data_IF_806164881342
#
_entry.id   IF_806164881342
#
_cell.length_a   1.000
_cell.length_b   1.000
_cell.length_c   1.000
_cell.angle_alpha   90.00
_cell.angle_beta   90.00
_cell.angle_gamma   90.00
#
_symmetry.space_group_name_H-M   'P 1'
#
loop_
_entity.id
_entity.type
_entity.pdbx_description
1 polymer ?
#
# COMPACT_ATOMS: atom_id res chain seq x y z
N UNK A 1 -25.88 39.87 66.39
CA UNK A 1 -26.10 40.48 65.22
C UNK A 1 -25.77 40.84 64.52
N UNK A 2 -26.10 40.66 63.26
CA UNK A 2 -27.03 40.15 62.37
C UNK A 2 -26.87 39.67 60.65
N UNK A 3 -27.91 38.83 60.73
CA UNK A 3 -28.43 38.41 59.00
C UNK A 3 -27.34 38.34 57.71
N UNK A 4 -26.79 37.01 57.02
CA UNK A 4 -28.70 36.67 56.39
C UNK A 4 -28.43 37.09 54.75
N UNK A 5 -28.28 36.20 53.92
CA UNK A 5 -28.89 36.50 52.56
C UNK A 5 -27.81 35.96 51.43
N UNK A 6 -27.86 35.03 50.49
CA UNK A 6 -28.98 34.45 49.86
C UNK A 6 -28.65 33.70 48.75
N UNK A 7 -29.51 32.73 48.16
CA UNK A 7 -29.41 31.96 47.35
C UNK A 7 -29.40 32.47 45.87
N UNK A 8 -28.43 31.42 44.42
CA UNK A 8 -29.20 31.66 43.63
C UNK A 8 -28.15 30.74 42.43
N UNK A 9 -28.80 29.80 42.14
CA UNK A 9 -28.27 28.48 40.99
C UNK A 9 -28.27 29.51 39.39
N UNK A 10 -27.04 28.28 38.59
CA UNK A 10 -27.19 28.85 37.38
C UNK A 10 -26.16 27.53 36.91
N UNK A 11 -27.25 26.20 36.31
CA UNK A 11 -26.94 25.21 35.40
C UNK A 11 -26.61 26.51 34.08
N UNK A 12 -24.98 26.22 33.63
CA UNK A 12 -24.88 26.28 32.43
C UNK A 12 -24.28 25.58 31.59
N UNK A 13 -25.52 24.55 30.85
CA UNK A 13 -24.81 23.94 29.28
C UNK A 13 -24.36 24.61 28.61
N UNK A 14 -23.64 23.06 27.92
CA UNK A 14 -22.85 23.48 26.77
C UNK A 14 -21.25 23.73 26.29
N UNK A 15 -20.69 22.57 26.40
CA UNK A 15 -20.63 22.05 24.91
C UNK A 15 -20.08 20.75 24.71
N UNK A 16 -20.16 20.17 23.74
CA UNK A 16 -19.12 19.31 22.91
C UNK A 16 -18.88 20.12 22.07
N UNK A 17 -17.16 19.92 22.73
CA UNK A 17 -16.29 20.00 21.86
C UNK A 17 -15.73 18.68 21.20
N UNK A 18 -16.41 18.68 20.02
CA UNK A 18 -16.19 17.96 19.13
C UNK A 18 -14.28 17.66 18.72
N UNK A 19 -13.67 16.92 19.18
CA UNK A 19 -12.25 16.08 18.44
C UNK A 19 -12.28 16.56 17.45
N UNK A 20 -11.95 17.18 16.99
CA UNK A 20 -11.29 18.37 15.54
C UNK A 20 -9.54 17.43 15.65
N UNK A 21 -9.61 16.85 14.30
CA UNK A 21 -8.73 16.09 14.01
C UNK A 21 -7.28 17.05 13.83
N UNK A 22 -7.05 17.51 15.53
CA UNK A 22 -6.21 18.54 15.06
C UNK A 22 -4.60 17.71 16.24
N UNK A 23 -4.21 16.82 14.86
CA UNK A 23 -2.83 16.48 15.28
C UNK A 23 -2.12 15.14 14.50
N UNK A 24 -2.33 15.16 13.26
CA UNK A 24 -1.66 14.22 12.47
C UNK A 24 -0.65 14.37 11.93
N UNK A 25 0.31 16.00 12.02
CA UNK A 25 1.65 15.95 11.32
C UNK A 25 2.51 15.68 12.24
N UNK A 26 2.99 14.80 11.88
CA UNK A 26 4.43 14.28 12.62
C UNK A 26 5.50 15.04 12.37
N UNK A 27 6.62 15.77 13.53
CA UNK A 27 7.71 16.26 13.17
C UNK A 27 8.55 15.47 13.48
N UNK A 28 10.02 15.02 12.55
CA UNK A 28 10.76 14.65 13.04
C UNK A 28 11.75 14.97 13.86
N UNK A 29 11.78 15.10 15.32
CA UNK A 29 12.66 15.82 16.14
C UNK A 29 14.09 15.53 15.92
N UNK A 30 15.52 16.36 16.28
CA UNK A 30 16.09 16.45 16.35
C UNK A 30 17.49 15.42 17.63
N UNK A 31 18.13 14.74 17.09
CA UNK A 31 19.03 14.85 17.50
C UNK A 31 20.12 15.76 17.36
N UNK A 32 21.22 15.93 18.35
CA UNK A 32 21.93 17.33 17.50
C UNK A 32 22.99 16.34 16.54
N UNK A 33 23.46 16.69 15.34
CA UNK A 33 24.21 15.70 14.23
C UNK A 33 23.95 15.24 13.72
N UNK A 34 23.10 14.19 13.96
CA UNK A 34 22.79 12.77 13.08
C UNK A 34 22.08 12.87 12.17
N UNK A 35 21.34 13.91 12.26
CA UNK A 35 20.64 13.81 10.36
C UNK A 35 20.55 14.93 9.58
N UNK A 36 21.16 15.06 8.33
CA UNK A 36 21.25 15.87 7.68
C UNK A 36 19.61 16.72 6.79
N UNK A 37 19.36 17.86 6.87
CA UNK A 37 18.14 18.17 7.04
C UNK A 37 17.57 17.98 5.64
N UNK A 38 18.05 17.78 4.11
CA UNK A 38 17.27 16.80 3.36
C UNK A 38 16.39 15.64 3.45
N UNK A 39 17.56 15.20 4.11
CA UNK A 39 16.98 12.99 4.66
C UNK A 39 15.54 13.96 5.90
N UNK A 40 15.84 14.35 6.73
CA UNK A 40 14.69 14.93 7.48
C UNK A 40 13.58 15.52 7.09
N UNK A 41 13.55 16.50 5.79
CA UNK A 41 12.31 17.05 5.32
C UNK A 41 11.63 15.40 4.02
N UNK A 42 12.86 14.88 3.96
CA UNK A 42 12.18 13.64 3.08
C UNK A 42 11.24 12.68 3.90
N UNK A 43 12.02 12.18 5.34
CA UNK A 43 10.99 12.00 6.57
C UNK A 43 9.75 12.28 6.76
N UNK A 44 9.88 13.79 6.83
CA UNK A 44 8.57 14.66 7.43
C UNK A 44 7.40 14.52 6.14
N UNK A 45 7.85 14.27 4.95
CA UNK A 45 6.79 13.95 4.06
C UNK A 45 6.42 12.97 4.13
N UNK A 46 7.01 12.17 3.81
CA UNK A 46 6.47 10.47 3.67
C UNK A 46 5.75 9.95 5.22
N UNK A 47 6.19 10.62 6.67
CA UNK A 47 5.90 10.61 7.37
C UNK A 47 4.10 10.96 7.53
N UNK A 48 4.11 12.19 6.43
CA UNK A 48 2.70 12.88 6.61
C UNK A 48 1.90 13.14 5.38
N UNK A 49 2.34 11.66 4.70
CA UNK A 49 1.53 11.32 3.44
C UNK A 49 -0.20 11.38 3.40
N UNK A 50 -0.76 12.35 2.88
CA UNK A 50 -2.13 11.68 3.11
C UNK A 50 -2.47 10.57 2.76
N UNK A 51 -2.05 10.12 1.42
CA UNK A 51 -2.56 8.58 1.18
C UNK A 51 -2.15 7.82 1.56
N UNK A 52 -0.87 7.65 2.52
CA UNK A 52 -0.58 6.56 3.83
C UNK A 52 -1.83 6.85 5.08
N UNK A 53 -2.19 7.71 5.53
CA UNK A 53 -3.44 7.83 5.93
C UNK A 53 -5.20 7.38 5.82
N UNK A 54 -5.42 7.69 4.62
CA UNK A 54 -6.38 7.22 3.86
C UNK A 54 -6.50 5.79 3.23
N UNK A 55 -5.46 5.66 3.22
CA UNK A 55 -5.03 3.84 2.88
C UNK A 55 -5.38 3.33 4.46
N UNK A 56 -4.71 3.83 5.10
CA UNK A 56 -5.21 3.19 6.74
C UNK A 56 -6.72 3.00 6.82
N UNK A 57 -7.17 4.27 6.82
CA UNK A 57 -8.72 4.95 6.71
C UNK A 57 -9.79 3.71 6.09
N UNK A 58 -9.08 3.36 4.73
CA UNK A 58 -10.15 2.60 3.96
C UNK A 58 -9.71 1.28 3.75
N UNK A 59 -8.71 0.80 4.72
CA UNK A 59 -8.76 -0.78 5.49
C UNK A 59 -7.68 -1.36 3.99
N UNK A 60 -6.75 -0.52 3.09
CA UNK A 60 -5.69 -0.92 2.38
C UNK A 60 -4.39 -0.95 2.78
N UNK A 61 -3.71 -2.14 2.24
CA UNK A 61 -2.63 -2.49 2.83
C UNK A 61 -1.71 -1.66 2.54
N UNK A 62 -1.50 -0.89 1.89
CA UNK A 62 -0.80 0.39 1.60
C UNK A 62 -1.29 1.80 0.54
N UNK A 63 -0.55 2.97 0.57
CA UNK A 63 -0.98 3.72 -0.22
C UNK A 63 -0.94 3.33 -2.22
N UNK A 64 0.09 2.53 -2.44
CA UNK A 64 0.09 1.85 -3.70
C UNK A 64 -1.06 1.31 -4.21
N UNK A 65 -2.72 0.82 -3.59
CA UNK A 65 -3.68 0.25 -3.66
C UNK A 65 -4.04 1.50 -4.97
N UNK A 66 -4.19 2.53 -4.03
CA UNK A 66 -5.09 3.87 -5.62
C UNK A 66 -4.13 3.99 -6.51
N UNK A 67 -2.77 3.88 -6.60
CA UNK A 67 -2.53 3.71 -8.46
C UNK A 67 -3.49 2.72 -9.09
N UNK A 68 -3.52 1.26 -8.62
CA UNK A 68 -4.14 0.41 -9.74
C UNK A 68 -5.87 0.54 -9.39
N UNK A 69 -6.63 1.22 -8.90
CA UNK A 69 -7.27 2.04 -8.72
C UNK A 69 -7.88 3.06 -9.48
N UNK A 70 -6.91 4.17 -9.84
CA UNK A 70 -6.87 5.00 -11.04
C UNK A 70 -6.49 4.62 -12.03
N UNK A 71 -5.60 3.39 -12.37
CA UNK A 71 -5.81 2.83 -13.49
C UNK A 71 -6.84 2.07 -14.19
N UNK A 72 -7.26 1.43 -13.13
CA UNK A 72 -8.22 0.39 -13.56
C UNK A 72 -10.09 1.42 -13.61
N UNK A 73 -10.30 2.82 -12.99
CA UNK A 73 -11.21 3.65 -13.74
C UNK A 73 -10.52 4.05 -14.68
N UNK A 74 -9.96 4.41 -15.02
CA UNK A 74 -9.52 4.69 -16.69
C UNK A 74 -9.14 4.20 -17.71
N UNK A 75 -9.04 2.50 -17.62
CA UNK A 75 -8.74 1.45 -18.92
C UNK A 75 -9.61 0.34 -18.65
N UNK A 76 -10.35 0.00 -16.86
CA UNK A 76 -11.25 -1.11 -16.83
C UNK A 76 -10.35 -2.14 -17.04
N UNK A 77 -9.06 -2.38 -16.86
CA UNK A 77 -8.24 -4.09 -17.33
C UNK A 77 -8.73 -4.21 -16.01
N UNK A 78 -9.42 -4.84 -14.87
CA UNK A 78 -9.77 -5.69 -14.28
C UNK A 78 -11.33 -6.19 -14.05
N UNK A 79 -11.56 -7.43 -14.72
CA UNK A 79 -12.59 -7.78 -14.35
C UNK A 79 -13.24 -8.98 -13.77
N UNK A 80 -14.24 -9.26 -13.11
CA UNK A 80 -14.49 -10.55 -12.57
C UNK A 80 -14.12 -11.36 -13.05
N UNK A 81 -13.45 -12.81 -12.25
CA UNK A 81 -13.63 -14.16 -12.88
C UNK A 81 -12.03 -14.09 -13.46
N UNK A 82 -11.40 -12.92 -13.73
CA UNK A 82 -9.89 -13.06 -14.33
C UNK A 82 -9.13 -13.80 -13.12
N UNK A 83 -7.97 -14.41 -13.69
CA UNK A 83 -6.68 -14.54 -13.30
C UNK A 83 -6.00 -14.02 -13.43
N UNK A 84 -4.89 -13.54 -12.19
CA UNK A 84 -4.33 -12.22 -12.28
C UNK A 84 -3.05 -12.76 -11.48
N UNK A 85 -1.56 -12.03 -12.15
CA UNK A 85 -0.46 -12.12 -11.19
C UNK A 85 -0.28 -10.82 -11.03
N UNK A 86 0.40 -10.59 -10.13
CA UNK A 86 0.60 -9.72 -9.64
C UNK A 86 2.47 -9.58 -9.24
N UNK A 87 3.27 -9.04 -10.00
CA UNK A 87 4.81 -8.49 -9.91
C UNK A 87 5.51 -7.62 -8.95
N UNK A 88 5.66 -7.83 -7.79
CA UNK A 88 6.50 -6.94 -6.78
C UNK A 88 4.92 -6.57 -5.76
N UNK A 89 4.54 -8.07 -4.95
CA UNK A 89 3.33 -7.48 -4.67
C UNK A 89 3.21 -6.89 -2.77
N UNK A 90 4.67 -6.73 -2.48
CA UNK A 90 4.55 -6.14 -1.18
C UNK A 90 4.62 -4.59 -1.46
N UNK A 91 3.74 -3.96 -0.42
CA UNK A 91 3.09 -4.85 0.83
C UNK A 91 1.61 -5.24 0.74
N UNK A 92 0.97 -5.43 -0.54
CA UNK A 92 0.08 -6.38 -1.05
C UNK A 92 -1.27 -5.43 -1.16
N UNK A 93 -0.91 -4.07 -1.62
CA UNK A 93 -1.82 -3.18 -2.33
C UNK A 93 -2.31 -3.54 -3.24
N UNK A 94 -1.60 -3.98 -4.22
CA UNK A 94 -2.23 -4.27 -5.61
C UNK A 94 -3.16 -5.50 -5.54
N UNK A 95 -2.34 -6.95 -5.65
CA UNK A 95 -3.37 -8.32 -4.75
C UNK A 95 -4.60 -7.48 -4.33
N UNK A 96 -4.45 -7.01 -3.31
CA UNK A 96 -6.01 -6.87 -1.96
C UNK A 96 -7.14 -6.43 -3.04
N UNK A 97 -6.64 -5.13 -4.08
CA UNK A 97 -7.44 -4.30 -4.60
C UNK A 97 -8.12 -5.64 -5.98
N UNK A 98 -6.66 -6.25 -6.68
CA UNK A 98 -7.30 -6.86 -7.72
C UNK A 98 -8.33 -8.40 -7.60
N UNK A 99 -8.27 -9.16 -5.77
CA UNK A 99 -8.44 -10.28 -5.52
C UNK A 99 -10.28 -9.62 -5.28
N UNK A 100 -10.72 -8.77 -4.69
CA UNK A 100 -11.46 -7.81 -4.68
C UNK A 100 -12.98 -7.79 -5.98
N UNK A 101 -12.00 -7.22 -7.09
CA UNK A 101 -12.61 -6.52 -8.31
C UNK A 101 -12.78 -8.59 -9.22
N UNK A 102 -11.47 -8.79 -9.61
CA UNK A 102 -12.40 -10.06 -9.40
C UNK A 102 -12.79 -11.49 -8.70
N UNK A 103 -13.27 -11.13 -8.02
CA UNK A 103 -14.06 -11.85 -7.09
C UNK A 103 -13.20 -13.07 -6.60
N UNK A 104 -12.26 -13.13 -6.27
CA UNK A 104 -11.09 -13.95 -5.82
C UNK A 104 -11.10 -14.45 -4.38
N UNK A 105 -11.21 -15.97 -4.12
CA UNK A 105 -11.48 -16.54 -2.52
C UNK A 105 -10.48 -17.70 -2.29
N UNK A 106 -10.29 -17.62 -1.03
CA UNK A 106 -9.74 -18.81 -0.63
C UNK A 106 -10.04 -19.81 -0.91
N UNK A 107 -11.27 -20.23 -1.31
CA UNK A 107 -11.58 -21.57 -1.84
C UNK A 107 -11.32 -21.60 -3.19
N UNK A 108 -11.43 -20.36 -4.25
CA UNK A 108 -11.00 -20.28 -5.63
C UNK A 108 -9.66 -19.00 -5.80
N UNK A 109 -8.80 -19.26 -5.16
CA UNK A 109 -7.80 -18.14 -5.51
C UNK A 109 -7.26 -17.85 -7.20
N UNK A 110 -7.88 -16.76 -7.16
CA UNK A 110 -7.21 -16.33 -9.08
C UNK A 110 -6.62 -15.51 -8.82
N UNK A 111 -6.04 -14.42 -7.92
CA UNK A 111 -4.73 -13.75 -7.43
C UNK A 111 -3.45 -14.52 -6.88
N UNK A 112 -2.60 -14.08 -7.78
CA UNK A 112 -1.18 -14.87 -7.43
C UNK A 112 -0.38 -14.09 -7.00
N UNK A 113 0.45 -13.20 -6.29
CA UNK A 113 1.47 -12.29 -6.00
C UNK A 113 2.42 -12.98 -5.94
N UNK A 114 3.87 -12.31 -6.29
CA UNK A 114 5.30 -12.55 -5.79
C UNK A 114 6.51 -11.33 -5.10
N UNK A 115 6.71 -11.66 -4.35
CA UNK A 115 7.58 -10.75 -3.52
C UNK A 115 9.11 -11.27 -2.59
N UNK A 116 10.30 -10.71 -2.64
CA UNK A 116 11.82 -11.35 -2.18
C UNK A 116 11.00 -10.67 -0.68
N UNK A 117 10.23 -9.79 -0.56
CA UNK A 117 9.97 -8.95 0.77
C UNK A 117 8.41 -10.15 1.18
N UNK A 118 8.58 -10.47 2.96
CA UNK A 118 7.20 -11.07 3.27
C UNK A 118 6.22 -10.28 3.08
N UNK A 119 4.95 -10.78 2.96
CA UNK A 119 3.95 -10.09 2.55
C UNK A 119 2.33 -10.84 3.44
N UNK A 120 1.83 -10.25 5.01
CA UNK A 120 1.59 -10.96 5.50
C UNK A 120 -0.07 -11.71 4.34
N UNK A 121 -0.36 -12.90 4.65
CA UNK A 121 -1.73 -13.05 4.27
C UNK A 121 -2.90 -12.27 3.55
N UNK A 122 -3.45 -12.83 2.58
CA UNK A 122 -4.66 -11.62 1.64
C UNK A 122 -5.47 -12.91 2.06
N UNK A 123 -7.17 -12.28 2.12
CA UNK A 123 -8.08 -13.40 1.78
C UNK A 123 -7.85 -13.27 0.11
N UNK A 124 -8.13 -14.66 -0.41
CA UNK A 124 -8.23 -14.78 -2.11
C UNK A 124 -7.07 -14.33 -2.76
N UNK A 125 -5.99 -14.55 -2.40
CA UNK A 125 -4.58 -14.12 -2.54
C UNK A 125 -3.49 -15.35 -2.09
N UNK A 126 -3.27 -16.21 -2.99
CA UNK A 126 -1.83 -16.88 -2.66
C UNK A 126 -0.56 -15.45 -3.70
N UNK A 127 0.90 -15.89 -1.84
CA UNK A 127 1.15 -14.97 -2.06
C UNK A 127 2.70 -16.18 -2.29
N UNK A 128 3.67 -15.68 -2.93
CA UNK A 128 4.93 -16.60 -3.00
C UNK A 128 6.40 -15.65 -2.48
N UNK A 129 6.84 -15.99 -1.18
CA UNK A 129 7.83 -15.01 -1.22
C UNK A 129 9.12 -15.77 -1.93
N UNK A 130 9.41 -14.73 -2.76
CA UNK A 130 10.66 -15.07 -3.92
C UNK A 130 11.12 -14.02 -4.59
N UNK A 131 12.40 -13.95 -4.79
CA UNK A 131 12.52 -12.88 -5.86
C UNK A 131 12.18 -13.40 -7.25
N UNK A 132 11.22 -12.60 -7.96
CA UNK A 132 10.83 -12.54 -9.35
C UNK A 132 12.17 -12.86 -10.37
N UNK A 133 13.08 -12.37 -9.97
CA UNK A 133 14.66 -12.81 -10.97
C UNK A 133 15.28 -13.86 -11.20
N UNK A 134 14.64 -15.02 -10.03
CA UNK A 134 15.15 -16.26 -10.10
C UNK A 134 14.47 -16.79 -10.88
N UNK A 135 15.20 -18.02 -11.56
CA UNK A 135 14.96 -18.90 -12.57
C UNK A 135 13.58 -19.77 -12.53
N UNK A 136 13.25 -20.00 -11.29
CA UNK A 136 12.08 -20.80 -11.26
C UNK A 136 11.25 -19.67 -10.70
N UNK A 137 10.78 -18.66 -10.71
CA UNK A 137 9.83 -17.26 -10.18
C UNK A 137 8.93 -17.88 -11.33
N UNK A 138 8.60 -17.97 -12.60
CA UNK A 138 7.88 -18.04 -13.27
C UNK A 138 6.82 -19.36 -13.25
N UNK A 139 7.88 -20.80 -12.95
CA UNK A 139 6.58 -21.87 -12.98
C UNK A 139 6.19 -21.40 -11.57
N UNK A 140 6.51 -21.37 -11.10
CA UNK A 140 5.72 -21.08 -9.53
C UNK A 140 4.72 -20.64 -9.36
N UNK A 141 5.26 -19.71 -10.30
CA UNK A 141 3.64 -18.60 -10.21
C UNK A 141 2.56 -19.07 -11.60
N UNK A 142 3.19 -19.62 -12.16
CA UNK A 142 2.33 -20.29 -13.35
C UNK A 142 1.01 -21.77 -12.86
N UNK A 143 2.15 -22.49 -11.87
CA UNK A 143 1.51 -23.42 -10.82
C UNK A 143 0.56 -22.82 -10.35
N UNK A 144 1.28 -22.14 -8.95
CA UNK A 144 0.20 -21.48 -7.90
C UNK A 144 -1.37 -21.30 -8.48
N UNK A 145 -1.13 -20.65 -10.02
CA UNK A 145 -2.50 -19.63 -10.58
C UNK A 145 -3.40 -20.88 -11.34
N UNK A 146 -2.14 -22.27 -11.48
CA UNK A 146 -3.15 -23.37 -12.12
C UNK A 146 -3.80 -23.31 -13.60
N UNK A 147 -3.30 -21.87 -14.36
CA UNK A 147 -3.56 -21.58 -15.34
C UNK A 147 -3.07 -20.55 -16.22
N UNK A 148 -3.11 -20.68 -17.73
CA UNK A 148 -2.73 -18.94 -18.01
C UNK A 148 -3.06 -17.50 -17.34
N UNK A 149 -2.52 -16.64 -16.87
CA UNK A 149 -2.88 -15.34 -16.46
C UNK A 149 -3.52 -14.83 -17.49
N UNK A 150 -4.67 -14.38 -17.46
CA UNK A 150 -5.80 -13.13 -17.89
C UNK A 150 -4.78 -11.96 -17.81
N UNK A 151 -4.00 -10.94 -17.34
CA UNK A 151 -3.43 -9.98 -17.15
C UNK A 151 -2.22 -10.35 -15.60
N UNK A 152 -1.18 -10.12 -16.00
CA UNK A 152 -0.15 -9.40 -15.48
C UNK A 152 -0.15 -8.15 -15.06
N UNK A 153 0.03 -7.33 -13.91
CA UNK A 153 0.53 -6.51 -13.49
C UNK A 153 2.03 -6.48 -12.52
N UNK A 154 2.43 -5.30 -12.44
CA UNK A 154 3.94 -4.96 -11.82
C UNK A 154 3.91 -3.90 -11.40
N UNK A 155 3.90 -3.37 -9.69
CA UNK A 155 4.31 -2.24 -8.91
C UNK A 155 5.89 -2.40 -8.43
N UNK A 156 6.91 -3.23 -8.99
CA UNK A 156 8.11 -3.96 -8.74
C UNK A 156 8.66 -2.36 -8.94
N UNK A 157 10.28 -2.49 -8.06
CA UNK A 157 11.25 -1.21 -8.41
C UNK A 157 12.32 -1.74 -7.54
N UNK A 158 13.43 -1.78 -8.30
CA UNK A 158 14.87 -1.70 -7.73
C UNK A 158 15.22 -0.91 -6.67
N UNK A 159 15.78 -1.81 -5.26
CA UNK A 159 15.81 -0.30 -4.24
C UNK A 159 17.20 0.74 -4.78
N UNK A 160 16.92 2.13 -4.25
CA UNK A 160 17.94 3.12 -4.67
C UNK A 160 19.38 3.11 -4.24
N UNK A 161 19.96 3.17 -5.28
CA UNK A 161 21.53 2.92 -5.00
C UNK A 161 21.82 4.76 -4.42
N UNK A 162 21.15 5.45 -5.52
CA UNK A 162 21.23 6.91 -5.23
C UNK A 162 22.13 7.59 -6.11
N UNK A 163 22.88 6.44 -6.96
CA UNK A 163 23.23 6.24 -8.40
C UNK A 163 21.93 6.84 -9.10
N UNK A 164 21.31 7.88 -9.48
CA UNK A 164 20.33 7.60 -10.80
C UNK A 164 20.35 6.66 -12.24
N UNK A 165 21.90 6.85 -12.97
CA UNK A 165 21.70 6.35 -13.97
C UNK A 165 21.86 4.54 -13.77
N UNK A 166 22.36 4.31 -12.48
CA UNK A 166 22.17 3.26 -11.74
C UNK A 166 20.61 2.20 -12.01
N UNK A 167 20.13 3.37 -10.90
CA UNK A 167 18.86 2.79 -10.67
C UNK A 167 17.61 2.80 -11.89
N UNK A 168 18.14 3.86 -12.52
CA UNK A 168 16.98 3.80 -13.96
C UNK A 168 17.42 2.38 -14.86
N UNK A 169 18.45 2.01 -14.86
CA UNK A 169 19.06 0.59 -15.52
C UNK A 169 18.34 -0.45 -15.21
N UNK A 170 18.54 -0.89 -13.49
CA UNK A 170 17.76 -1.67 -13.17
C UNK A 170 16.15 -1.68 -12.48
N UNK A 171 15.74 -0.41 -12.97
CA UNK A 171 13.92 -0.06 -13.24
C UNK A 171 13.85 -0.84 -14.49
N UNK A 172 14.41 -0.15 -15.60
CA UNK A 172 14.23 -0.87 -16.74
C UNK A 172 13.82 -2.09 -16.99
N UNK A 173 15.35 -2.95 -16.41
CA UNK A 173 15.46 -4.28 -16.25
C UNK A 173 14.14 -5.46 -16.12
N UNK A 174 13.66 -4.59 -14.58
CA UNK A 174 12.76 -5.30 -14.24
C UNK A 174 11.16 -4.92 -14.57
N UNK A 175 10.75 -4.12 -15.59
CA UNK A 175 9.88 -3.68 -16.62
C UNK A 175 10.48 -4.76 -17.62
N UNK A 176 11.72 -4.54 -18.13
CA UNK A 176 11.81 -5.70 -19.39
C UNK A 176 11.32 -7.33 -19.23
N UNK A 177 11.63 -7.72 -18.45
CA UNK A 177 11.79 -8.73 -18.00
C UNK A 177 10.05 -9.51 -17.34
N UNK A 178 9.60 -8.43 -16.56
CA UNK A 178 8.03 -8.61 -16.67
C UNK A 178 7.39 -8.74 -17.93
N UNK A 179 7.58 -7.56 -18.76
CA UNK A 179 7.02 -8.23 -19.95
C UNK A 179 7.12 -9.21 -20.75
N UNK A 180 8.69 -9.80 -20.82
CA UNK A 180 8.80 -10.67 -21.26
C UNK A 180 7.90 -12.37 -20.92
N UNK A 181 7.71 -11.85 -19.16
CA UNK A 181 7.11 -13.16 -18.40
C UNK A 181 5.45 -12.93 -19.08
N UNK A 182 5.03 -12.04 -19.51
CA UNK A 182 3.75 -11.54 -20.06
C UNK A 182 2.73 -11.87 -20.94
N UNK A 183 3.85 -12.78 -22.16
CA UNK A 183 3.74 -13.06 -23.89
C UNK A 183 3.53 -14.30 -23.70
#
# INVERSE_FOLDING_TARGET
MSKAGGNKGGTKTGGRGGAGTSNLRVRVKKKAGTIKESSRRWLERHLNDPYVHKSKQDGYRSRAAYKLIEINDRYNLLKKGQRIIDLGAAPGGWSQIAAKIVGSTDENPQVVGIDYLHVDPLAGVILLEMDFLDESAPEKLMEALGDKPDLVISDMAAPTTGHRRTDHLRTVHLCEVAADFAV
#
